data_IF_036626165203
#
_entry.id   IF_036626165203
#
_cell.length_a   1.000
_cell.length_b   1.000
_cell.length_c   1.000
_cell.angle_alpha   90.00
_cell.angle_beta   90.00
_cell.angle_gamma   90.00
#
_symmetry.space_group_name_H-M   'P 1'
#
loop_
_entity.id
_entity.type
_entity.pdbx_description
1 polymer ?
#
# COMPACT_ATOMS: atom_id res chain seq x y z
N UNK A 1 1.02 -8.18 -35.97
CA UNK A 1 2.32 -7.37 -35.51
C UNK A 1 2.12 -6.55 -34.41
N UNK A 2 1.40 -5.25 -34.61
CA UNK A 2 0.78 -4.38 -34.04
C UNK A 2 0.46 -4.98 -32.50
N UNK A 3 -0.80 -5.40 -33.18
CA UNK A 3 -1.15 -6.41 -31.57
C UNK A 3 -0.31 -7.13 -30.77
N UNK A 4 0.27 -8.27 -31.51
CA UNK A 4 1.46 -9.12 -31.05
C UNK A 4 2.58 -8.21 -29.71
N UNK A 5 2.72 -6.89 -29.91
CA UNK A 5 3.82 -6.43 -29.50
C UNK A 5 2.96 -5.24 -28.44
N UNK A 6 1.92 -4.69 -28.82
CA UNK A 6 1.65 -4.47 -27.14
C UNK A 6 0.77 -5.28 -26.23
N UNK A 7 0.60 -6.79 -26.58
CA UNK A 7 0.09 -7.80 -25.62
C UNK A 7 1.30 -8.54 -25.09
N UNK A 8 2.88 -8.52 -25.83
CA UNK A 8 3.52 -8.69 -24.93
C UNK A 8 4.50 -7.79 -24.11
N UNK A 9 3.85 -6.42 -24.09
CA UNK A 9 3.72 -5.04 -23.58
C UNK A 9 3.61 -5.30 -22.17
N UNK A 10 1.92 -5.78 -22.45
CA UNK A 10 1.38 -5.83 -21.41
C UNK A 10 1.70 -6.88 -20.36
N UNK A 11 1.94 -8.54 -21.07
CA UNK A 11 2.42 -9.10 -19.78
C UNK A 11 3.65 -9.51 -19.46
N UNK A 12 4.70 -8.61 -19.74
CA UNK A 12 5.99 -8.46 -19.13
C UNK A 12 5.60 -7.54 -17.91
N UNK A 13 4.53 -6.50 -17.88
CA UNK A 13 4.23 -5.65 -16.96
C UNK A 13 3.33 -6.16 -15.95
N UNK A 14 2.36 -7.36 -16.24
CA UNK A 14 2.10 -8.04 -15.26
C UNK A 14 3.20 -9.28 -14.84
N UNK A 15 3.96 -9.94 -15.37
CA UNK A 15 4.47 -10.59 -14.87
C UNK A 15 5.91 -9.82 -13.53
N UNK A 16 6.31 -8.43 -14.14
CA UNK A 16 6.41 -8.01 -12.91
C UNK A 16 5.52 -7.25 -11.88
N UNK A 17 4.82 -6.80 -11.79
CA UNK A 17 3.40 -7.16 -11.30
C UNK A 17 3.73 -8.26 -9.75
N UNK A 18 3.38 -9.11 -10.47
CA UNK A 18 3.01 -10.33 -9.79
C UNK A 18 4.20 -11.00 -8.98
N UNK A 19 5.61 -10.60 -9.44
CA UNK A 19 7.34 -10.44 -9.03
C UNK A 19 6.60 -9.43 -7.41
N UNK A 20 6.42 -8.15 -7.96
CA UNK A 20 6.56 -7.55 -7.03
C UNK A 20 5.14 -7.88 -5.87
N UNK A 21 4.14 -8.26 -6.01
CA UNK A 21 3.31 -8.78 -5.19
C UNK A 21 3.44 -9.90 -4.24
N UNK A 22 3.90 -11.10 -4.90
CA UNK A 22 5.07 -12.05 -4.17
C UNK A 22 5.74 -11.47 -3.28
N UNK A 23 7.04 -10.62 -3.65
CA UNK A 23 7.57 -10.87 -2.84
C UNK A 23 7.24 -9.73 -1.70
N UNK A 24 6.19 -8.53 -1.72
CA UNK A 24 5.84 -8.06 -0.77
C UNK A 24 5.13 -9.05 0.30
N UNK A 25 4.26 -10.08 -0.19
CA UNK A 25 3.22 -10.56 0.72
C UNK A 25 4.29 -11.71 1.62
N UNK A 26 4.98 -12.07 0.79
CA UNK A 26 6.33 -13.69 1.48
C UNK A 26 6.95 -12.86 2.72
N UNK A 27 6.78 -11.35 2.82
CA UNK A 27 7.78 -10.71 3.58
C UNK A 27 6.75 -10.77 5.40
N UNK A 28 5.35 -10.69 4.96
CA UNK A 28 4.58 -10.85 6.25
C UNK A 28 3.67 -12.68 6.40
N UNK A 29 4.20 -13.38 5.26
CA UNK A 29 3.79 -14.82 5.45
C UNK A 29 4.51 -15.50 6.30
N UNK A 30 4.46 -15.42 7.68
CA UNK A 30 5.52 -15.95 8.74
C UNK A 30 5.41 -17.32 8.43
N UNK A 31 4.73 -17.97 7.98
CA UNK A 31 4.60 -19.28 7.93
C UNK A 31 5.37 -20.09 7.22
N UNK A 32 4.82 -19.35 5.79
CA UNK A 32 5.51 -19.40 4.42
C UNK A 32 4.27 -20.75 4.09
N UNK A 33 2.89 -20.35 4.52
CA UNK A 33 2.00 -21.24 4.44
C UNK A 33 0.76 -20.60 3.22
N UNK A 34 1.14 -19.71 2.54
CA UNK A 34 0.87 -18.84 1.28
C UNK A 34 -0.66 -17.75 2.48
N UNK A 35 -0.31 -17.41 3.94
CA UNK A 35 -1.69 -16.78 4.15
C UNK A 35 -0.71 -15.82 5.20
N UNK A 36 -1.91 -14.82 5.40
CA UNK A 36 -1.25 -13.36 5.79
C UNK A 36 -2.29 -13.02 6.58
N UNK A 37 -1.98 -12.81 8.05
CA UNK A 37 -3.01 -11.78 8.76
C UNK A 37 -3.58 -10.59 8.15
N UNK A 38 -4.97 -10.59 8.17
CA UNK A 38 -6.11 -9.43 7.46
C UNK A 38 -5.49 -7.85 7.73
N UNK A 39 -4.84 -7.81 9.37
CA UNK A 39 -4.34 -7.23 9.93
C UNK A 39 -2.98 -5.90 9.26
N UNK A 40 -1.99 -6.86 8.18
CA UNK A 40 -0.89 -6.83 7.69
C UNK A 40 -1.19 -6.27 6.25
N UNK A 41 -2.92 -6.51 5.74
CA UNK A 41 -3.10 -5.99 4.27
C UNK A 41 -2.65 -4.59 4.13
N UNK A 42 -2.85 -4.24 4.52
CA UNK A 42 -2.38 -2.48 4.82
C UNK A 42 -1.56 -1.85 4.46
N UNK A 43 -0.34 -2.92 6.01
CA UNK A 43 0.58 -2.41 4.88
C UNK A 43 1.51 -2.98 3.67
N UNK A 44 0.99 -3.90 3.51
CA UNK A 44 1.64 -4.71 2.21
C UNK A 44 1.16 -3.71 0.92
N UNK A 45 -0.50 -3.22 0.99
CA UNK A 45 -0.36 -2.56 -0.12
C UNK A 45 0.26 -1.42 0.02
N UNK A 46 0.52 -0.52 0.89
CA UNK A 46 1.61 0.53 1.25
C UNK A 46 3.09 0.05 0.53
N UNK A 47 3.21 -0.89 0.87
CA UNK A 47 4.76 -1.43 0.37
C UNK A 47 4.92 -1.43 -1.05
N UNK A 48 3.49 -2.26 -1.68
CA UNK A 48 3.71 -1.38 -3.08
C UNK A 48 3.28 -0.33 -3.94
N UNK A 49 3.58 0.63 -2.80
CA UNK A 49 3.45 1.93 -3.64
C UNK A 49 1.70 2.61 -3.84
N UNK A 50 0.89 1.73 -2.87
CA UNK A 50 -0.74 2.56 -2.83
C UNK A 50 -0.72 2.92 -1.86
N UNK A 51 -1.30 4.41 -1.77
CA UNK A 51 -1.92 5.04 -0.43
C UNK A 51 -3.61 4.98 -0.01
N UNK A 52 -4.32 4.06 -0.04
CA UNK A 52 -5.42 4.09 -0.29
C UNK A 52 -5.83 4.40 0.96
N UNK A 53 -7.06 5.31 1.72
CA UNK A 53 -7.87 5.71 2.75
C UNK A 53 -8.44 4.22 3.21
N UNK A 54 -8.36 4.59 4.91
CA UNK A 54 -8.83 4.07 5.54
C UNK A 54 -10.07 3.10 4.84
N UNK A 55 -11.53 3.73 4.39
CA UNK A 55 -12.28 3.46 3.60
C UNK A 55 -12.46 2.42 2.47
N UNK A 56 -10.97 2.80 1.69
CA UNK A 56 -10.78 2.11 0.73
C UNK A 56 -10.07 0.97 0.81
N UNK A 57 -9.43 0.61 1.89
CA UNK A 57 -8.39 -0.54 2.65
C UNK A 57 -9.72 -1.08 2.95
N UNK A 58 -10.62 -0.97 3.65
CA UNK A 58 -11.51 -1.75 4.33
C UNK A 58 -12.52 -2.46 3.25
N UNK A 59 -12.63 -1.69 2.01
CA UNK A 59 -13.63 -1.99 0.97
C UNK A 59 -12.79 -3.36 0.28
N UNK A 60 -11.30 -3.40 0.09
CA UNK A 60 -10.59 -3.72 -0.67
C UNK A 60 -9.80 -5.22 -0.11
N UNK A 61 -10.31 -5.45 1.24
CA UNK A 61 -10.14 -6.29 2.19
C UNK A 61 -10.93 -6.95 2.22
N UNK A 62 -12.15 -6.20 2.32
CA UNK A 62 -14.09 -7.40 1.85
C UNK A 62 -13.99 -7.91 0.58
N UNK A 63 -13.09 -7.21 -0.68
CA UNK A 63 -12.56 -7.66 -2.07
C UNK A 63 -12.01 -8.98 -2.00
N UNK A 64 -11.09 -9.38 -1.11
CA UNK A 64 -9.98 -10.53 -1.27
C UNK A 64 -10.59 -11.22 -0.05
N UNK A 65 -11.31 -11.28 0.75
CA UNK A 65 -11.44 -11.72 2.20
C UNK A 65 -12.45 -12.84 1.18
N UNK A 66 -12.38 -14.17 2.53
CA UNK A 66 -13.56 -15.73 2.18
C UNK A 66 -14.36 -15.00 2.49
N UNK A 67 -15.90 -15.71 2.24
CA UNK A 67 -16.96 -16.07 2.35
C UNK A 67 -17.51 -15.75 3.83
N UNK A 68 -16.30 -16.20 4.32
CA UNK A 68 -16.10 -16.68 6.06
C UNK A 68 -15.03 -16.18 6.37
N UNK A 69 -15.16 -15.04 7.02
CA UNK A 69 -13.75 -14.40 7.49
C UNK A 69 -13.15 -15.13 8.76
N UNK A 70 -11.92 -15.55 8.57
CA UNK A 70 -10.79 -16.16 8.81
C UNK A 70 -9.92 -15.83 10.00
N UNK A 71 -9.79 -14.40 9.47
CA UNK A 71 -8.68 -13.26 9.86
C UNK A 71 -7.52 -13.32 9.24
N UNK A 72 -7.71 -14.31 8.34
CA UNK A 72 -6.52 -14.02 7.71
C UNK A 72 -7.02 -14.46 6.04
N UNK A 73 -5.69 -13.79 4.83
CA UNK A 73 -5.71 -13.54 3.23
C UNK A 73 -4.88 -14.31 3.09
N UNK A 74 -5.61 -15.41 1.99
CA UNK A 74 -4.79 -16.47 1.30
C UNK A 74 -3.92 -15.47 0.06
N UNK A 75 -3.01 -15.91 -0.51
CA UNK A 75 -1.98 -15.23 -1.55
C UNK A 75 -2.61 -15.72 -2.83
N UNK A 76 -4.08 -16.66 -3.11
CA UNK A 76 -4.31 -16.80 -3.96
C UNK A 76 -5.88 -15.84 -4.52
N UNK A 77 -6.43 -15.30 -3.18
CA UNK A 77 -7.20 -14.59 -3.50
C UNK A 77 -6.62 -12.87 -3.83
N UNK A 78 -5.76 -12.46 -2.79
CA UNK A 78 -5.25 -11.50 -2.89
C UNK A 78 -4.30 -11.16 -4.43
N UNK A 79 -3.41 -11.73 -5.31
CA UNK A 79 -2.76 -11.67 -5.95
C UNK A 79 -3.35 -11.11 -7.44
N UNK A 80 -5.21 -11.68 -7.60
CA UNK A 80 -6.09 -11.02 -8.78
C UNK A 80 -6.02 -9.85 -8.65
N UNK A 81 -7.01 -9.77 -7.61
CA UNK A 81 -7.45 -8.23 -6.73
C UNK A 81 -6.21 -7.20 -6.95
N UNK A 82 -4.92 -7.28 -6.45
CA UNK A 82 -3.70 -6.67 -5.92
C UNK A 82 -3.35 -6.02 -7.65
N UNK A 83 -3.65 -7.29 -8.84
CA UNK A 83 -3.22 -7.37 -10.10
C UNK A 83 -3.85 -6.17 -10.63
N UNK A 84 -5.40 -5.95 -10.89
CA UNK A 84 -5.99 -5.05 -10.68
C UNK A 84 -5.84 -3.37 -10.92
N UNK A 85 -5.48 -3.71 -9.37
CA UNK A 85 -5.04 -2.22 -8.66
C UNK A 85 -4.38 -1.69 -9.30
N UNK A 86 -3.11 -2.51 -9.59
CA UNK A 86 -1.72 -1.58 -9.64
C UNK A 86 -1.65 -1.72 -11.76
N UNK A 87 -2.61 -2.38 -12.12
CA UNK A 87 -2.84 -2.09 -13.85
C UNK A 87 -3.69 -0.85 -13.92
N UNK A 88 -4.86 -0.31 -13.09
CA UNK A 88 -5.49 0.52 -12.87
C UNK A 88 -4.86 1.60 -12.46
N UNK A 89 -4.45 1.88 -11.75
CA UNK A 89 -3.61 2.86 -10.58
C UNK A 89 -4.63 3.29 -9.81
N UNK A 90 -5.71 2.48 -8.86
CA UNK A 90 -6.66 2.46 -8.47
C UNK A 90 -6.21 3.74 -7.48
N UNK A 91 -5.17 3.42 -6.59
CA UNK A 91 -4.74 4.27 -4.87
C UNK A 91 -3.15 4.66 -5.35
N UNK A 92 -3.40 5.73 -6.31
CA UNK A 92 -1.94 6.57 -6.37
C UNK A 92 -1.37 7.26 -5.48
N UNK A 93 0.15 6.93 -5.67
CA UNK A 93 0.96 7.94 -5.04
C UNK A 93 0.54 9.39 -4.64
N UNK A 94 0.24 9.88 -3.25
CA UNK A 94 0.43 11.17 -2.98
C UNK A 94 1.11 12.23 -3.64
N UNK A 95 0.59 13.32 -4.67
CA UNK A 95 1.57 14.15 -5.23
C UNK A 95 2.51 14.46 -4.41
N UNK A 96 3.95 14.62 -4.95
CA UNK A 96 4.96 15.25 -4.26
C UNK A 96 4.83 16.84 -3.52
N UNK A 97 3.89 17.32 -4.20
CA UNK A 97 3.45 18.58 -3.85
C UNK A 97 2.56 18.89 -2.48
N UNK A 98 2.03 17.55 -2.30
CA UNK A 98 1.20 17.51 -1.19
C UNK A 98 1.95 17.09 -0.18
N UNK A 99 2.97 16.22 -0.53
CA UNK A 99 3.70 15.84 0.79
C UNK A 99 4.55 17.18 1.07
N UNK A 100 5.06 17.53 0.15
CA UNK A 100 6.11 18.99 0.62
C UNK A 100 4.93 19.94 1.23
N UNK A 101 4.15 20.27 1.02
CA UNK A 101 3.53 20.79 1.98
C UNK A 101 2.98 20.30 3.51
N UNK A 102 2.54 19.05 3.74
CA UNK A 102 2.47 18.70 4.88
C UNK A 102 3.55 18.63 5.51
N UNK A 103 5.10 18.53 4.66
CA UNK A 103 6.19 18.33 5.63
C UNK A 103 6.81 19.73 6.01
N UNK A 104 6.13 21.11 5.57
CA UNK A 104 6.74 22.06 5.47
C UNK A 104 5.60 22.91 7.05
N UNK A 105 4.52 21.84 6.81
CA UNK A 105 3.69 22.52 8.22
C UNK A 105 4.31 21.42 9.47
N UNK A 106 5.03 20.51 9.58
CA UNK A 106 5.49 20.06 10.92
C UNK A 106 7.47 20.32 10.67
N UNK A 107 7.82 21.39 9.89
CA UNK A 107 9.12 22.01 9.81
C UNK A 107 8.65 23.62 9.67
N UNK A 108 8.56 24.18 10.65
CA UNK A 108 8.31 25.97 10.79
C UNK A 108 9.23 26.32 10.35
N UNK A 109 10.90 25.90 11.16
CA UNK A 109 11.63 26.19 11.04
C UNK A 109 12.34 26.24 9.55
N UNK A 110 11.87 25.92 8.39
CA UNK A 110 12.30 25.80 7.17
C UNK A 110 13.69 24.78 6.99
N UNK A 111 14.18 23.73 8.35
CA UNK A 111 15.50 23.28 8.57
C UNK A 111 15.39 22.16 6.95
N UNK A 112 14.33 21.69 5.93
CA UNK A 112 14.31 20.86 5.42
C UNK A 112 14.83 19.03 5.84
N UNK A 113 14.10 19.16 6.97
CA UNK A 113 14.71 18.04 7.63
C UNK A 113 14.21 18.00 9.09
N UNK A 114 12.98 17.08 9.84
CA UNK A 114 13.01 16.58 11.09
C UNK A 114 13.62 15.69 11.22
N UNK A 115 13.45 15.93 12.87
CA UNK A 115 13.98 14.73 13.38
C UNK A 115 13.63 13.72 13.86
N UNK A 116 14.13 12.42 14.24
CA UNK A 116 13.09 11.47 14.98
C UNK A 116 12.52 12.14 16.19
N UNK A 117 13.31 12.56 16.85
CA UNK A 117 12.41 13.25 18.19
C UNK A 117 10.96 13.99 17.67
N UNK A 118 11.40 14.82 16.92
CA UNK A 118 10.27 15.68 16.56
C UNK A 118 9.47 14.64 15.44
N UNK A 119 9.42 13.92 14.86
CA UNK A 119 8.51 12.95 13.89
C UNK A 119 7.75 12.39 15.15
N UNK A 120 8.52 12.09 16.41
CA UNK A 120 7.61 11.66 17.30
C UNK A 120 6.34 11.90 18.24
N UNK A 121 6.96 13.29 18.40
CA UNK A 121 6.27 14.29 19.10
C UNK A 121 4.92 14.77 18.28
N UNK A 122 5.60 14.93 16.62
CA UNK A 122 3.59 15.37 16.32
C UNK A 122 3.38 13.91 15.93
N UNK A 123 3.37 12.68 15.92
CA UNK A 123 3.07 11.80 16.01
C UNK A 123 2.24 10.84 16.92
N UNK A 124 2.14 11.47 18.27
CA UNK A 124 1.78 11.52 19.21
C UNK A 124 1.05 12.47 20.45
N UNK A 125 1.36 14.19 19.93
CA UNK A 125 0.69 15.13 20.83
C UNK A 125 -0.27 15.54 19.88
N UNK A 126 -0.80 15.01 18.62
CA UNK A 126 -1.61 15.34 18.02
C UNK A 126 -2.44 14.11 17.41
N UNK A 127 -2.67 13.25 18.61
CA UNK A 127 -3.43 11.89 18.95
C UNK A 127 -4.91 11.85 18.51
N UNK A 128 -5.28 11.79 17.20
CA UNK A 128 -6.34 11.27 16.33
C UNK A 128 -6.62 10.98 14.85
N UNK A 129 -5.74 12.52 14.33
CA UNK A 129 -6.26 12.38 13.01
C UNK A 129 -5.06 12.73 11.51
N UNK A 130 -3.37 13.08 12.67
CA UNK A 130 -2.66 13.05 11.63
C UNK A 130 -1.56 11.77 11.66
N UNK A 131 -1.69 10.62 12.61
CA UNK A 131 -1.20 9.97 12.56
C UNK A 131 -1.41 8.47 11.64
N UNK A 132 -2.69 9.22 11.03
CA UNK A 132 -3.40 8.24 10.32
C UNK A 132 -2.83 8.66 8.86
N UNK A 133 -2.19 9.71 8.66
CA UNK A 133 -1.67 10.10 7.34
C UNK A 133 -0.72 9.75 6.86
N UNK A 134 0.31 9.59 8.07
CA UNK A 134 1.55 8.93 8.26
C UNK A 134 1.76 7.71 7.85
N UNK A 135 0.89 6.70 8.43
CA UNK A 135 0.83 5.37 8.40
C UNK A 135 0.51 5.11 6.92
N UNK A 136 0.08 5.98 5.84
CA UNK A 136 -0.53 6.16 4.86
C UNK A 136 0.33 5.87 3.64
N UNK A 137 1.40 6.69 4.37
CA UNK A 137 3.11 6.82 3.36
C UNK A 137 3.88 5.54 3.66
#
# INVERSE_FOLDING_TARGET
>A
MADDKEREGTELVVAEYHRKIKEAFEVFDHEANNTVDVREIGTIIRSLGCCPSEGELHDLIAEVEEEEPTGYIRYEKFLPVMTEVLLERRYRPIPEDTLLRAFEVLDPSKRGFLTKEELIEYMTEEGSSVAAFWILL
#
